data_IF_224254825017
#
_entry.id   IF_224254825017
#
_cell.length_a   1.000
_cell.length_b   1.000
_cell.length_c   1.000
_cell.angle_alpha   90.00
_cell.angle_beta   90.00
_cell.angle_gamma   90.00
#
_symmetry.space_group_name_H-M   'P 1'
#
loop_
_entity.id
_entity.type
_entity.pdbx_description
1 polymer ?
#
# COMPACT_ATOMS: atom_id res chain seq x y z
N UNK A 1 50.27 60.77 -20.27
CA UNK A 1 48.76 61.04 -20.86
C UNK A 1 48.22 60.63 -20.26
N UNK A 2 47.25 61.39 -19.70
CA UNK A 2 45.49 60.86 -18.64
C UNK A 2 45.01 59.69 -19.46
N UNK A 3 44.86 58.77 -18.63
CA UNK A 3 43.30 58.40 -18.13
C UNK A 3 43.41 57.75 -16.62
N UNK A 4 43.39 58.63 -15.52
CA UNK A 4 42.64 58.11 -14.07
C UNK A 4 41.22 57.33 -14.46
N UNK A 5 41.07 56.51 -13.52
CA UNK A 5 39.67 55.96 -13.32
C UNK A 5 39.77 54.96 -12.59
N UNK A 6 40.13 55.23 -11.14
CA UNK A 6 38.85 54.93 -10.07
C UNK A 6 38.08 53.26 -9.86
N UNK A 7 38.97 52.61 -8.51
CA UNK A 7 38.41 52.50 -7.44
C UNK A 7 37.15 51.78 -7.50
N UNK A 8 36.72 50.97 -6.89
CA UNK A 8 36.56 50.69 -5.22
C UNK A 8 37.12 49.05 -4.69
N UNK A 9 37.79 49.24 -3.43
CA UNK A 9 37.57 48.21 -2.09
C UNK A 9 37.13 46.87 -2.42
N UNK A 10 38.30 46.41 -1.95
CA UNK A 10 38.44 45.18 -0.32
C UNK A 10 37.96 43.90 -0.68
N UNK A 11 38.34 43.00 0.21
CA UNK A 11 38.88 41.21 -0.40
C UNK A 11 37.49 40.85 0.14
N UNK A 12 37.60 39.60 0.51
CA UNK A 12 37.37 38.72 1.44
C UNK A 12 35.78 38.17 0.61
N UNK A 13 35.23 36.33 1.22
CA UNK A 13 34.53 36.01 0.75
C UNK A 13 34.14 35.54 -0.40
N UNK A 14 35.47 33.84 -0.41
CA UNK A 14 34.67 33.17 -1.27
C UNK A 14 33.06 32.97 -1.68
N UNK A 15 32.29 33.31 -2.30
CA UNK A 15 30.83 33.11 -3.04
C UNK A 15 31.12 31.64 -3.74
N UNK A 16 32.01 30.88 -2.90
CA UNK A 16 31.60 29.62 -3.85
C UNK A 16 29.79 29.38 -3.30
N UNK A 17 28.77 29.89 -4.12
CA UNK A 17 27.67 29.33 -4.65
C UNK A 17 27.74 27.78 -4.48
N UNK A 18 27.32 27.60 -3.38
CA UNK A 18 27.15 26.11 -2.74
C UNK A 18 25.84 26.21 -3.65
N UNK A 19 25.68 25.90 -4.69
CA UNK A 19 24.27 25.29 -5.29
C UNK A 19 23.98 23.95 -4.36
N UNK A 20 23.48 24.61 -3.02
CA UNK A 20 22.57 23.58 -2.25
C UNK A 20 21.53 23.69 -2.98
N UNK A 21 21.40 22.27 -4.29
CA UNK A 21 20.28 21.93 -4.77
C UNK A 21 19.67 21.15 -3.80
N UNK A 22 18.70 21.85 -2.50
CA UNK A 22 18.21 20.98 -1.61
C UNK A 22 17.50 19.54 -2.14
N UNK A 23 17.98 18.53 -1.96
CA UNK A 23 17.37 17.32 -2.60
C UNK A 23 16.78 16.94 -2.11
N UNK A 24 15.53 18.20 -2.11
CA UNK A 24 13.56 17.63 -1.74
C UNK A 24 13.76 16.51 -2.10
N UNK A 25 12.75 16.12 -1.00
CA UNK A 25 11.71 14.77 -1.14
C UNK A 25 10.84 14.62 -2.04
N UNK A 26 10.41 14.83 -3.37
CA UNK A 26 9.47 14.46 -4.14
C UNK A 26 9.36 13.04 -4.52
N UNK A 27 8.43 13.27 -4.50
CA UNK A 27 7.25 11.97 -4.80
C UNK A 27 7.60 11.72 -6.90
N UNK A 28 8.32 10.30 -7.16
CA UNK A 28 9.01 10.38 -8.82
C UNK A 28 8.10 9.26 -9.46
N UNK A 29 7.41 8.50 -8.61
CA UNK A 29 6.38 7.28 -8.96
C UNK A 29 5.35 6.97 -8.28
N UNK A 30 4.22 7.07 -8.83
CA UNK A 30 2.92 6.25 -8.12
C UNK A 30 2.12 5.44 -9.24
N UNK A 31 1.74 4.20 -7.61
CA UNK A 31 0.85 3.31 -8.54
C UNK A 31 -0.17 2.86 -7.64
N UNK A 32 -1.58 2.62 -8.03
CA UNK A 32 -2.06 2.16 -7.27
C UNK A 32 -3.27 0.94 -7.99
N UNK A 33 -2.61 -0.23 -8.15
CA UNK A 33 -3.41 -1.06 -8.50
C UNK A 33 -4.78 -1.89 -7.61
N UNK A 34 -5.78 -1.78 -8.39
CA UNK A 34 -6.65 -2.35 -7.43
C UNK A 34 -7.20 -4.08 -8.23
N UNK A 35 -7.51 -5.20 -7.26
CA UNK A 35 -7.89 -6.22 -7.78
C UNK A 35 -9.18 -6.56 -6.76
N UNK A 36 -10.07 -7.30 -7.38
CA UNK A 36 -11.82 -8.02 -7.13
C UNK A 36 -11.60 -9.61 -7.26
N UNK A 37 -11.42 -9.86 -6.09
CA UNK A 37 -11.77 -11.67 -6.38
C UNK A 37 -12.85 -12.71 -6.20
N UNK A 38 -13.42 -12.88 -6.72
CA UNK A 38 -14.71 -13.72 -5.51
C UNK A 38 -14.14 -15.05 -5.44
N UNK A 39 -13.97 -15.63 -3.67
CA UNK A 39 -13.50 -16.30 -3.14
C UNK A 39 -14.77 -17.38 -2.67
N UNK A 40 -15.22 -18.47 -3.52
CA UNK A 40 -15.60 -19.29 -3.49
C UNK A 40 -14.44 -20.65 -3.16
N UNK A 41 -13.97 -20.93 -1.78
CA UNK A 41 -13.03 -22.45 -1.76
C UNK A 41 -13.83 -23.22 -1.93
N UNK A 42 -13.26 -24.00 -2.63
CA UNK A 42 -13.86 -25.00 -3.33
C UNK A 42 -14.04 -26.46 -2.12
N UNK A 43 -15.42 -26.30 -1.51
CA UNK A 43 -15.68 -27.08 -0.73
C UNK A 43 -15.69 -26.64 1.40
N UNK A 44 -15.49 -25.30 1.12
CA UNK A 44 -15.84 -24.89 2.43
C UNK A 44 -17.07 -23.77 2.50
N UNK A 45 -16.76 -22.73 1.67
CA UNK A 45 -17.70 -22.27 1.46
C UNK A 45 -18.70 -22.02 0.95
N UNK A 46 -19.96 -22.34 1.32
CA UNK A 46 -21.15 -22.16 0.69
C UNK A 46 -21.19 -20.79 -0.39
N UNK A 47 -21.07 -19.35 0.63
CA UNK A 47 -21.59 -18.48 -0.52
C UNK A 47 -19.98 -17.61 -0.72
N UNK A 48 -19.80 -16.82 -1.73
CA UNK A 48 -19.04 -16.06 -2.29
C UNK A 48 -19.13 -14.89 -1.58
N UNK A 49 -17.46 -14.74 -1.53
CA UNK A 49 -17.07 -13.66 -0.85
C UNK A 49 -16.12 -12.94 -1.71
N UNK A 50 -16.66 -11.58 -2.34
CA UNK A 50 -16.02 -10.50 -2.95
C UNK A 50 -14.77 -9.67 -1.92
N UNK A 51 -13.77 -10.50 -2.53
CA UNK A 51 -12.34 -9.27 -1.72
C UNK A 51 -11.60 -8.41 -2.81
N UNK A 52 -11.63 -7.13 -1.92
CA UNK A 52 -11.24 -5.99 -3.06
C UNK A 52 -10.26 -5.64 -2.03
N UNK A 53 -9.00 -5.50 -3.21
CA UNK A 53 -7.25 -5.35 -2.75
C UNK A 53 -7.06 -3.79 -3.70
N UNK A 54 -6.31 -3.02 -2.62
CA UNK A 54 -5.51 -1.46 -3.30
C UNK A 54 -4.18 -1.49 -3.11
N UNK A 55 -3.11 -1.83 -3.55
CA UNK A 55 -2.02 -1.99 -3.06
C UNK A 55 -1.63 -0.21 -3.30
N UNK A 56 -1.10 0.71 -2.60
CA UNK A 56 -0.51 2.00 -3.00
C UNK A 56 0.86 2.26 -2.99
N UNK A 57 1.82 1.97 -4.10
CA UNK A 57 2.98 2.17 -4.37
C UNK A 57 3.56 3.50 -4.32
N UNK A 58 4.26 4.15 -3.87
CA UNK A 58 4.92 5.51 -4.27
C UNK A 58 6.61 5.47 -3.87
N UNK A 59 7.19 5.97 -5.01
CA UNK A 59 8.48 6.32 -4.60
C UNK A 59 9.13 7.97 -4.68
N UNK A 60 9.82 7.63 -3.84
CA UNK A 60 10.36 8.95 -3.36
C UNK A 60 12.21 9.16 -3.77
N UNK A 61 12.31 10.25 -4.37
CA UNK A 61 13.52 10.24 -4.75
C UNK A 61 14.51 12.01 -4.02
N UNK A 62 15.53 12.17 -4.06
CA UNK A 62 15.99 13.32 -2.87
C UNK A 62 16.35 12.60 -1.55
N UNK A 63 16.58 13.73 -0.30
CA UNK A 63 17.25 13.38 0.86
C UNK A 63 15.67 13.36 1.68
N UNK A 64 14.68 11.95 1.14
CA UNK A 64 13.78 11.82 2.26
C UNK A 64 14.07 11.41 3.80
N UNK A 65 13.62 12.23 4.66
CA UNK A 65 13.79 11.84 5.84
C UNK A 65 13.48 10.36 6.70
N UNK A 66 12.75 10.36 5.61
CA UNK A 66 11.40 8.95 5.84
C UNK A 66 11.63 7.88 4.60
N UNK A 67 11.27 6.49 5.18
CA UNK A 67 11.92 5.73 3.85
C UNK A 67 11.43 6.07 2.07
N UNK A 68 12.46 5.54 1.44
CA UNK A 68 12.16 5.88 0.12
C UNK A 68 11.14 5.60 -0.71
N UNK A 69 10.16 4.48 -0.02
CA UNK A 69 9.01 3.76 -0.73
C UNK A 69 8.13 4.04 0.04
N UNK A 70 6.86 4.17 -0.10
CA UNK A 70 5.55 3.31 0.62
C UNK A 70 4.82 2.91 -0.51
N UNK A 71 4.81 2.09 0.75
CA UNK A 71 4.29 0.44 0.01
C UNK A 71 3.03 0.22 1.21
N UNK A 72 1.75 0.35 0.86
CA UNK A 72 0.22 0.24 1.72
C UNK A 72 -0.23 -1.00 1.08
N UNK A 73 -0.83 -1.87 1.13
CA UNK A 73 -2.10 -2.82 1.55
C UNK A 73 -3.45 -2.20 2.15
N UNK A 74 -4.50 -2.23 1.06
CA UNK A 74 -5.63 -2.04 1.72
C UNK A 74 -6.35 -3.29 1.54
N UNK A 75 -7.10 -3.09 2.54
CA UNK A 75 -8.28 -4.87 1.93
C UNK A 75 -10.04 -4.16 2.63
N UNK A 76 -10.85 -4.89 1.39
CA UNK A 76 -12.20 -4.77 1.53
C UNK A 76 -12.90 -6.43 1.63
N UNK A 77 -13.93 -6.74 2.27
CA UNK A 77 -14.42 -7.92 1.81
C UNK A 77 -15.48 -7.74 1.87
N UNK A 78 -16.61 -8.25 1.15
CA UNK A 78 -17.68 -8.18 0.94
C UNK A 78 -17.89 -9.58 0.92
N UNK A 79 -19.41 -9.59 1.92
CA UNK A 79 -20.02 -11.14 1.93
C UNK A 79 -20.66 -11.89 1.13
N UNK A 80 -21.39 -12.24 0.55
CA UNK A 80 -22.76 -12.61 -0.05
C UNK A 80 -23.61 -13.74 0.34
N UNK A 81 -23.45 -13.37 1.51
CA UNK A 81 -24.34 -14.43 2.41
C UNK A 81 -25.39 -13.84 3.02
N UNK A 82 -26.64 -14.48 3.06
CA UNK A 82 -27.97 -13.95 3.19
C UNK A 82 -28.05 -13.67 4.49
N UNK A 83 -27.36 -14.56 5.79
CA UNK A 83 -27.07 -14.61 6.58
C UNK A 83 -26.07 -13.58 7.51
N UNK A 84 -26.02 -13.43 8.85
CA UNK A 84 -24.50 -12.98 9.62
C UNK A 84 -23.41 -13.84 9.50
N UNK A 85 -22.32 -13.72 9.54
CA UNK A 85 -21.70 -15.04 9.84
C UNK A 85 -20.48 -14.61 10.38
N UNK A 86 -19.48 -15.31 10.79
CA UNK A 86 -18.31 -15.10 11.51
C UNK A 86 -16.91 -16.07 11.08
N UNK A 87 -16.48 -15.00 10.28
CA UNK A 87 -15.04 -15.61 9.63
C UNK A 87 -14.10 -15.71 9.43
N UNK A 88 -12.73 -16.72 9.34
CA UNK A 88 -11.40 -16.58 9.65
C UNK A 88 -11.31 -16.53 8.17
N UNK A 89 -9.93 -15.70 7.83
CA UNK A 89 -9.10 -15.50 6.51
C UNK A 89 -7.59 -15.49 6.78
N UNK A 90 -7.22 -15.95 5.76
CA UNK A 90 -5.68 -15.72 5.50
C UNK A 90 -5.43 -15.65 4.23
N UNK A 91 -4.84 -14.53 3.99
CA UNK A 91 -4.32 -13.88 2.46
C UNK A 91 -3.32 -13.97 2.61
N UNK A 92 -2.15 -14.35 1.85
CA UNK A 92 -0.96 -14.39 1.14
C UNK A 92 -0.77 -13.59 0.00
N UNK A 93 0.65 -12.92 0.48
CA UNK A 93 0.70 -11.22 -0.63
C UNK A 93 1.95 -11.75 -1.06
N UNK A 94 2.79 -12.41 -2.21
CA UNK A 94 4.05 -12.45 -2.73
C UNK A 94 4.25 -12.11 -3.68
N UNK A 95 5.22 -11.53 -3.72
CA UNK A 95 6.38 -10.73 -5.04
C UNK A 95 7.21 -11.33 -5.20
N UNK A 96 8.07 -11.81 -5.96
CA UNK A 96 8.97 -12.07 -6.06
C UNK A 96 9.62 -13.46 -4.55
N UNK A 97 10.62 -13.03 -4.19
CA UNK A 97 11.36 -13.49 -2.87
C UNK A 97 10.36 -13.16 -1.57
N UNK A 98 9.84 -11.70 -1.94
CA UNK A 98 9.11 -11.14 -0.76
C UNK A 98 7.75 -12.02 -0.68
N UNK A 99 7.22 -12.04 0.89
CA UNK A 99 6.10 -12.42 0.84
C UNK A 99 5.51 -11.93 2.32
N UNK A 100 3.88 -11.64 2.54
CA UNK A 100 3.71 -11.44 3.70
C UNK A 100 2.10 -11.79 3.62
N UNK A 101 1.65 -12.46 5.16
CA UNK A 101 0.53 -12.97 4.94
C UNK A 101 -0.40 -11.70 6.18
N UNK A 102 -1.78 -11.90 5.85
CA UNK A 102 -2.94 -10.93 6.41
C UNK A 102 -3.86 -12.09 7.50
N UNK A 103 -3.27 -12.47 8.35
CA UNK A 103 -4.52 -13.51 9.34
C UNK A 103 -5.47 -12.58 10.11
N UNK A 104 -6.72 -12.92 9.88
CA UNK A 104 -7.52 -12.54 10.81
C UNK A 104 -8.51 -13.83 11.44
N UNK A 105 -8.80 -13.89 12.76
CA UNK A 105 -10.11 -14.92 13.11
C UNK A 105 -11.39 -14.15 13.58
N UNK A 106 -12.44 -14.73 13.79
CA UNK A 106 -13.28 -14.61 14.26
C UNK A 106 -14.05 -12.91 14.00
N UNK A 107 -13.95 -13.05 12.69
CA UNK A 107 -14.38 -11.41 11.80
C UNK A 107 -16.02 -11.75 11.78
N UNK A 108 -16.84 -11.19 12.22
CA UNK A 108 -17.80 -10.99 12.24
C UNK A 108 -18.02 -9.81 11.32
N UNK A 109 -18.86 -10.71 10.22
CA UNK A 109 -19.11 -9.54 8.79
C UNK A 109 -20.74 -9.71 8.38
N UNK A 110 -22.22 -9.11 8.84
CA UNK A 110 -23.28 -8.86 8.31
C UNK A 110 -24.05 -9.62 6.93
N UNK A 111 -24.89 -9.87 7.01
CA UNK A 111 -25.62 -10.34 5.65
C UNK A 111 -25.47 -9.53 4.94
N UNK A 112 -24.97 -9.76 3.33
CA UNK A 112 -24.29 -8.42 2.53
C UNK A 112 -23.16 -7.14 2.88
N UNK A 113 -22.93 -7.30 4.02
CA UNK A 113 -22.23 -6.25 4.30
C UNK A 113 -19.98 -6.15 3.94
N UNK A 114 -20.21 -5.21 3.59
CA UNK A 114 -18.77 -4.61 3.28
C UNK A 114 -17.84 -3.81 4.28
N UNK A 115 -16.88 -5.03 4.91
CA UNK A 115 -15.97 -4.45 5.58
C UNK A 115 -14.92 -3.97 5.21
N UNK A 116 -14.39 -3.03 5.72
CA UNK A 116 -13.48 -1.84 5.25
C UNK A 116 -12.01 -2.50 6.57
N UNK A 117 -11.56 -3.00 5.66
CA UNK A 117 -9.87 -3.12 7.49
C UNK A 117 -9.09 -1.93 7.14
N UNK A 118 -9.08 -1.26 5.88
CA UNK A 118 -8.14 -0.09 6.03
C UNK A 118 -7.13 -0.73 5.62
N UNK A 119 -5.91 0.07 5.82
CA UNK A 119 -4.35 -0.48 6.16
C UNK A 119 -4.02 -1.43 6.42
N UNK A 120 -3.53 -2.75 6.09
CA UNK A 120 -3.23 -4.35 6.15
C UNK A 120 -1.96 -4.32 6.26
N UNK A 121 -1.16 -3.53 5.54
CA UNK A 121 0.06 -3.52 5.58
C UNK A 121 0.40 -2.40 5.23
N UNK A 122 1.70 -1.91 5.62
CA UNK A 122 2.57 -0.28 5.97
C UNK A 122 3.89 -1.10 5.79
N UNK A 123 4.66 -0.25 5.00
CA UNK A 123 6.34 -0.16 4.61
C UNK A 123 6.45 -1.99 3.83
N UNK A 124 8.05 -1.25 4.30
CA UNK A 124 8.64 -2.46 2.71
C UNK A 124 9.54 -2.18 1.61
N UNK A 125 10.01 -3.10 0.73
CA UNK A 125 10.63 -2.78 -0.27
C UNK A 125 9.47 -2.42 -1.21
N UNK A 126 10.26 -2.02 -2.34
CA UNK A 126 9.42 -1.48 -3.45
C UNK A 126 8.58 -2.84 -4.11
N UNK A 127 7.45 -2.47 -3.96
CA UNK A 127 6.55 -3.58 -4.53
C UNK A 127 5.50 -3.04 -5.68
N UNK A 128 6.27 -3.47 -6.73
CA UNK A 128 5.77 -3.07 -8.27
C UNK A 128 4.32 -4.38 -8.83
N UNK A 129 4.14 -5.77 -8.34
CA UNK A 129 3.05 -6.23 -8.35
C UNK A 129 3.06 -7.94 -7.82
N UNK A 130 1.94 -7.54 -6.67
CA UNK A 130 1.81 -8.22 -6.06
C UNK A 130 0.97 -9.59 -6.70
N UNK A 131 1.34 -10.80 -6.40
CA UNK A 131 0.16 -12.08 -6.49
C UNK A 131 -0.07 -11.94 -5.11
N UNK A 132 -1.74 -12.34 -4.91
CA UNK A 132 -2.27 -12.63 -4.13
C UNK A 132 -3.34 -13.74 -4.07
N UNK A 133 -2.81 -14.75 -3.01
CA UNK A 133 -4.21 -16.16 -2.56
C UNK A 133 -4.74 -15.58 -1.44
N UNK A 134 -5.75 -16.45 -1.41
CA UNK A 134 -7.21 -15.55 -0.59
C UNK A 134 -7.78 -16.70 -0.20
N UNK A 135 -8.28 -17.46 1.20
CA UNK A 135 -7.81 -18.29 1.52
C UNK A 135 -9.46 -17.86 2.87
N UNK A 136 -10.67 -17.96 2.62
CA UNK A 136 -12.15 -17.50 3.94
C UNK A 136 -12.19 -18.93 4.28
N UNK A 137 -12.49 -18.88 5.15
CA UNK A 137 -13.64 -20.26 6.16
C UNK A 137 -14.54 -19.18 6.84
N UNK A 138 -15.63 -19.84 6.62
CA UNK A 138 -17.18 -19.45 7.04
C UNK A 138 -17.62 -20.93 7.35
N UNK A 139 -18.57 -20.41 8.30
CA UNK A 139 -19.60 -21.18 9.29
C UNK A 139 -20.79 -21.18 7.74
N UNK A 140 -21.83 -22.59 7.47
CA UNK A 140 -22.77 -22.69 6.25
C UNK A 140 -24.37 -21.72 7.39
N UNK A 141 -24.72 -20.40 6.75
CA UNK A 141 -26.04 -19.93 7.27
C UNK A 141 -26.82 -21.48 8.14
N UNK A 142 -27.23 -20.82 9.67
CA UNK A 142 -28.64 -21.57 9.81
C UNK A 142 -29.80 -22.08 8.79
N UNK A 143 -29.87 -23.80 8.42
CA UNK A 143 -30.17 -24.26 8.10
C UNK A 143 -29.76 -24.66 6.41
N UNK A 144 -28.61 -24.01 6.14
CA UNK A 144 -28.24 -24.92 4.85
C UNK A 144 -27.46 -26.38 5.17
N UNK A 145 -27.81 -27.22 4.27
CA UNK A 145 -27.24 -28.42 4.51
C UNK A 145 -25.83 -28.49 4.03
#
# INVERSE_FOLDING_TARGET
MKILKLCWLLPAAALLLSCSLSNECELSERYTPGWTQFVLDRGFNLYEFRVSFEQIVEVYMGDCAADKYRNETRLKITSKAPCDQTINFIIEVTMGDDSYQVKKNDVAIRSNETIDFGIVKRGGSRIDLAGIDVAIYCPKCPGDE
#
